data_IF_763601595852
#
_entry.id   IF_763601595852
#
_cell.length_a   1.000
_cell.length_b   1.000
_cell.length_c   1.000
_cell.angle_alpha   90.00
_cell.angle_beta   90.00
_cell.angle_gamma   90.00
#
_symmetry.space_group_name_H-M   'P 1'
#
loop_
_entity.id
_entity.type
_entity.pdbx_description
1 polymer ?
#
# COMPACT_ATOMS: atom_id res chain seq x y z
N UNK A 1 1.53 -38.69 23.01
CA UNK A 1 1.12 -37.70 21.90
C UNK A 1 1.71 -36.24 22.10
N UNK A 2 2.12 -35.82 21.32
CA UNK A 2 2.54 -34.21 21.41
C UNK A 2 1.60 -33.18 21.43
N UNK A 3 0.56 -32.65 22.09
CA UNK A 3 -0.65 -31.49 21.10
C UNK A 3 -0.08 -30.86 20.36
N UNK A 4 -1.03 -30.47 19.03
CA UNK A 4 -0.61 -29.81 18.14
C UNK A 4 -0.69 -28.06 18.50
N UNK A 5 -0.57 -27.83 19.55
CA UNK A 5 -0.16 -26.33 19.99
C UNK A 5 1.07 -26.55 20.50
N UNK A 6 1.78 -27.57 20.92
CA UNK A 6 3.47 -28.01 20.89
C UNK A 6 3.95 -28.22 19.63
N UNK A 7 3.15 -28.40 18.33
CA UNK A 7 3.88 -28.79 17.38
C UNK A 7 4.05 -27.65 16.29
N UNK A 8 2.68 -26.89 16.81
CA UNK A 8 3.51 -25.65 15.93
C UNK A 8 4.06 -24.74 17.11
N UNK A 9 4.68 -24.51 17.82
CA UNK A 9 5.58 -23.73 18.52
C UNK A 9 7.42 -24.37 18.23
N UNK A 10 6.96 -25.64 18.03
CA UNK A 10 8.56 -26.14 17.18
C UNK A 10 8.38 -25.69 16.00
N UNK A 11 7.83 -25.64 15.04
CA UNK A 11 7.29 -25.40 13.43
C UNK A 11 8.04 -23.82 13.32
N UNK A 12 7.57 -23.11 14.42
CA UNK A 12 8.08 -21.58 14.67
C UNK A 12 9.26 -21.43 14.57
N UNK A 13 9.49 -21.74 15.96
CA UNK A 13 10.89 -22.19 16.13
C UNK A 13 12.42 -22.51 15.25
N UNK A 14 11.72 -23.09 14.59
CA UNK A 14 12.75 -24.12 13.36
C UNK A 14 12.37 -23.27 12.19
N UNK A 15 11.24 -22.52 11.75
CA UNK A 15 11.29 -21.33 10.72
C UNK A 15 12.12 -20.56 11.21
N UNK A 16 11.84 -19.92 12.03
CA UNK A 16 13.01 -18.51 12.66
C UNK A 16 14.11 -18.62 12.67
N UNK A 17 14.65 -19.70 12.50
CA UNK A 17 16.28 -20.08 12.77
C UNK A 17 16.67 -20.58 11.00
N UNK A 18 15.58 -20.59 9.88
CA UNK A 18 16.12 -20.84 8.81
C UNK A 18 15.71 -20.07 7.71
N UNK A 19 14.87 -18.55 8.04
CA UNK A 19 14.19 -17.27 7.61
C UNK A 19 15.17 -16.16 7.90
N UNK A 20 15.33 -14.90 7.57
CA UNK A 20 15.78 -13.58 7.43
C UNK A 20 14.87 -13.16 8.89
N UNK A 21 15.23 -12.70 9.94
CA UNK A 21 14.39 -11.90 10.99
C UNK A 21 13.12 -11.06 10.74
N UNK A 22 13.74 -10.39 9.61
CA UNK A 22 12.47 -9.57 9.49
C UNK A 22 11.00 -10.22 8.56
N UNK A 23 11.47 -11.24 7.93
CA UNK A 23 10.76 -12.03 7.35
C UNK A 23 9.84 -12.58 8.18
N UNK A 24 10.64 -13.70 8.75
CA UNK A 24 9.58 -13.73 10.41
C UNK A 24 9.03 -13.56 11.15
N UNK A 25 9.28 -12.43 11.27
CA UNK A 25 8.57 -11.40 11.96
C UNK A 25 7.03 -10.43 11.20
N UNK A 26 7.47 -10.54 9.73
CA UNK A 26 6.24 -10.06 8.98
C UNK A 26 5.27 -11.20 8.51
N UNK A 27 5.47 -12.29 8.47
CA UNK A 27 4.84 -13.32 7.45
C UNK A 27 4.54 -14.42 8.82
N UNK A 28 5.25 -15.35 9.64
CA UNK A 28 5.27 -16.41 10.40
C UNK A 28 4.97 -16.15 11.77
N UNK A 29 5.27 -14.91 12.45
CA UNK A 29 4.97 -14.27 13.88
C UNK A 29 3.69 -14.53 13.82
N UNK A 30 2.83 -13.13 12.89
CA UNK A 30 1.25 -13.14 13.02
C UNK A 30 0.37 -14.36 12.76
N UNK A 31 0.95 -16.08 12.50
CA UNK A 31 -0.11 -16.63 12.01
C UNK A 31 -0.26 -17.82 13.53
N UNK A 32 -0.99 -17.73 14.05
CA UNK A 32 -1.94 -18.86 14.85
C UNK A 32 -2.78 -20.04 14.46
N UNK A 33 -1.90 -21.29 15.38
CA UNK A 33 -3.28 -21.69 15.20
C UNK A 33 -4.15 -22.28 15.73
N UNK A 34 -5.39 -22.35 15.26
CA UNK A 34 -6.96 -22.39 15.33
C UNK A 34 -7.14 -23.83 15.93
N UNK A 35 -6.94 -24.72 14.93
CA UNK A 35 -7.44 -25.94 15.36
C UNK A 35 -6.74 -27.37 14.67
N UNK A 36 -6.67 -28.74 14.99
CA UNK A 36 -6.70 -29.59 14.30
C UNK A 36 -7.26 -30.85 13.97
N UNK A 37 -8.16 -31.26 12.82
CA UNK A 37 -9.01 -32.16 12.87
C UNK A 37 -8.03 -33.20 11.87
N UNK A 38 -7.87 -34.02 12.66
CA UNK A 38 -6.72 -35.58 11.74
C UNK A 38 -5.50 -35.05 11.13
N UNK A 39 -5.30 -35.17 9.89
CA UNK A 39 -4.33 -34.46 9.50
C UNK A 39 -4.46 -32.93 8.63
N UNK A 40 -5.34 -32.00 8.57
CA UNK A 40 -6.05 -30.99 8.24
C UNK A 40 -5.97 -30.29 9.65
N UNK A 41 -4.26 -29.04 9.26
CA UNK A 41 -4.17 -28.04 10.27
C UNK A 41 -4.96 -26.44 9.72
N UNK A 42 -5.57 -25.94 10.97
CA UNK A 42 -6.08 -24.86 10.32
C UNK A 42 -5.06 -23.36 10.95
N UNK A 43 -4.82 -22.67 10.39
CA UNK A 43 -3.97 -21.51 10.69
C UNK A 43 -4.80 -19.97 10.32
N UNK A 44 -5.12 -19.07 11.51
CA UNK A 44 -5.25 -18.12 11.36
C UNK A 44 -4.31 -17.21 10.87
N UNK A 45 -4.50 -16.46 9.99
CA UNK A 45 -3.69 -15.00 9.40
C UNK A 45 -4.96 -14.13 9.50
N UNK A 46 -3.78 -12.88 9.34
CA UNK A 46 -4.77 -11.40 9.66
C UNK A 46 -5.82 -10.89 8.66
N UNK A 47 -5.33 -11.36 7.35
CA UNK A 47 -6.10 -11.06 6.17
C UNK A 47 -5.92 -12.25 5.27
N UNK A 48 -6.89 -11.91 4.09
CA UNK A 48 -6.48 -12.58 2.83
C UNK A 48 -6.15 -12.72 1.92
N UNK A 49 -5.07 -11.40 1.69
CA UNK A 49 -4.33 -11.14 0.91
C UNK A 49 -3.08 -11.68 1.07
N UNK A 50 -2.72 -11.68 3.13
CA UNK A 50 -2.28 -12.44 3.45
C UNK A 50 -1.61 -13.80 3.71
N UNK A 51 -2.84 -14.46 3.48
CA UNK A 51 -3.30 -15.91 2.84
C UNK A 51 -2.61 -16.35 1.88
N UNK A 52 -3.02 -15.59 0.68
CA UNK A 52 -2.57 -16.11 -0.19
C UNK A 52 -0.87 -15.77 -0.57
N UNK A 53 -0.35 -14.82 0.05
CA UNK A 53 1.45 -14.91 0.06
C UNK A 53 1.85 -15.62 1.00
N UNK A 54 1.06 -16.80 2.04
CA UNK A 54 1.37 -17.51 3.05
C UNK A 54 1.70 -18.56 2.00
N UNK A 55 0.50 -18.98 1.20
CA UNK A 55 0.14 -19.67 0.33
C UNK A 55 1.18 -19.92 -0.48
N UNK A 56 1.59 -18.90 -1.66
CA UNK A 56 2.73 -18.70 -2.43
C UNK A 56 4.28 -19.24 -2.13
N UNK A 57 4.39 -18.51 -0.86
CA UNK A 57 5.86 -18.69 -0.35
C UNK A 57 6.20 -19.42 0.96
N UNK A 58 5.20 -20.08 1.54
CA UNK A 58 5.74 -20.14 3.08
C UNK A 58 4.94 -21.47 2.81
N UNK A 59 3.74 -21.89 1.77
CA UNK A 59 3.15 -23.03 2.60
C UNK A 59 3.70 -24.58 2.05
N UNK A 60 4.89 -24.18 0.99
CA UNK A 60 5.97 -25.86 1.04
C UNK A 60 6.75 -25.65 1.81
N UNK A 61 7.33 -24.83 2.54
CA UNK A 61 8.45 -24.95 3.97
C UNK A 61 6.93 -25.25 5.18
N UNK A 62 6.36 -24.70 5.06
CA UNK A 62 5.24 -25.41 6.67
C UNK A 62 4.71 -26.99 6.40
N UNK A 63 4.57 -26.80 5.10
CA UNK A 63 4.03 -28.13 5.10
C UNK A 63 5.13 -29.69 5.29
N UNK A 64 6.66 -28.70 4.92
CA UNK A 64 8.04 -29.60 5.60
C UNK A 64 7.78 -29.96 6.85
N UNK A 65 7.80 -29.05 7.28
CA UNK A 65 8.40 -28.93 8.91
C UNK A 65 7.31 -29.42 9.72
N UNK A 66 6.14 -29.40 8.81
CA UNK A 66 5.34 -29.99 9.61
C UNK A 66 5.04 -31.62 9.45
N UNK A 67 5.24 -32.03 8.36
CA UNK A 67 6.09 -33.65 8.30
C UNK A 67 7.09 -33.87 8.83
N UNK A 68 7.83 -33.37 9.19
CA UNK A 68 9.16 -33.69 9.53
C UNK A 68 8.69 -33.96 11.31
N UNK A 69 7.82 -33.02 12.16
CA UNK A 69 7.99 -32.98 13.19
C UNK A 69 6.39 -33.95 13.63
N UNK A 70 5.56 -33.93 12.95
CA UNK A 70 4.57 -34.62 12.97
C UNK A 70 4.70 -36.60 12.23
N UNK A 71 5.50 -36.47 11.50
CA UNK A 71 5.96 -38.05 10.87
C UNK A 71 4.46 -38.53 10.11
N UNK A 72 3.70 -37.26 9.59
CA UNK A 72 2.69 -37.35 8.95
C UNK A 72 2.40 -36.67 7.64
N UNK A 73 1.86 -36.39 6.21
CA UNK A 73 1.83 -35.54 5.60
C UNK A 73 0.68 -34.73 6.11
N UNK A 74 0.34 -33.38 6.36
CA UNK A 74 -0.19 -32.61 7.08
C UNK A 74 -0.61 -31.73 5.97
N UNK A 75 -2.00 -31.49 5.37
CA UNK A 75 -3.04 -30.72 4.74
C UNK A 75 -3.07 -29.47 5.62
N UNK A 76 -2.60 -28.35 5.05
CA UNK A 76 -2.72 -26.82 5.73
C UNK A 76 -3.74 -25.84 4.93
N UNK A 77 -4.65 -25.62 6.38
CA UNK A 77 -5.49 -24.79 5.56
C UNK A 77 -5.65 -23.03 6.09
N UNK A 78 -5.73 -22.07 5.27
CA UNK A 78 -5.57 -20.78 6.17
C UNK A 78 -7.02 -19.93 6.32
N UNK A 79 -7.40 -19.46 7.47
CA UNK A 79 -8.46 -18.74 7.68
C UNK A 79 -8.38 -17.29 8.67
N UNK A 80 -9.34 -16.90 8.23
CA UNK A 80 -9.37 -15.25 8.87
C UNK A 80 -9.92 -15.40 10.09
N UNK A 81 -10.64 -16.45 10.85
CA UNK A 81 -10.86 -16.58 12.05
C UNK A 81 -10.17 -16.54 13.34
N UNK A 82 -10.31 -15.64 14.32
CA UNK A 82 -9.41 -16.16 15.43
C UNK A 82 -9.40 -17.21 16.21
N UNK A 83 -8.55 -17.95 16.82
CA UNK A 83 -8.78 -19.22 17.70
C UNK A 83 -9.81 -18.94 18.87
N UNK A 84 -10.71 -20.09 19.34
CA UNK A 84 -11.62 -19.80 20.45
C UNK A 84 -11.29 -19.05 21.51
N UNK A 85 -10.14 -19.37 22.34
CA UNK A 85 -9.56 -19.29 23.08
C UNK A 85 -8.77 -17.29 23.43
N UNK A 86 -9.04 -16.99 22.71
CA UNK A 86 -9.13 -15.08 22.37
C UNK A 86 -10.39 -14.76 22.34
N UNK A 87 -11.65 -15.43 22.71
CA UNK A 87 -12.83 -14.93 22.52
C UNK A 87 -13.38 -14.65 24.27
N UNK A 88 -12.12 -14.74 25.10
CA UNK A 88 -13.15 -14.44 26.47
C UNK A 88 -11.83 -13.93 27.26
N UNK A 89 -12.25 -12.57 27.29
CA UNK A 89 -11.77 -11.94 28.83
C UNK A 89 -12.09 -10.13 28.66
N UNK A 90 -13.21 -9.82 28.41
CA UNK A 90 -13.29 -8.65 29.38
C UNK A 90 -14.88 -8.36 28.91
N UNK A 91 -15.90 -9.09 29.88
CA UNK A 91 -16.78 -8.34 30.75
C UNK A 91 -17.28 -9.26 31.49
N UNK A 92 -17.40 -8.42 33.07
CA UNK A 92 -17.92 -9.13 34.37
C UNK A 92 -17.00 -9.78 35.02
N UNK A 93 -16.29 -9.16 36.39
CA UNK A 93 -16.66 -8.51 36.56
C UNK A 93 -16.28 -8.91 38.59
N UNK A 94 -15.49 -8.58 39.46
CA UNK A 94 -16.14 -8.38 40.60
C UNK A 94 -14.81 -7.76 41.34
N UNK A 95 -14.93 -6.76 41.96
CA UNK A 95 -14.51 -5.62 42.21
C UNK A 95 -13.38 -5.54 43.57
N UNK A 96 -12.32 -4.86 43.79
CA UNK A 96 -11.68 -4.05 44.54
C UNK A 96 -10.92 -3.02 44.41
N UNK A 97 -11.16 -1.50 44.04
CA UNK A 97 -10.59 -0.24 44.87
C UNK A 97 -9.20 0.05 44.80
N UNK A 98 -9.02 0.88 43.60
CA UNK A 98 -7.90 2.34 44.34
C UNK A 98 -7.96 3.05 43.13
N UNK A 99 -8.30 4.45 43.23
CA UNK A 99 -8.62 5.65 43.46
C UNK A 99 -8.41 5.87 42.01
N UNK A 100 -9.32 6.81 41.24
CA UNK A 100 -9.16 7.53 40.04
C UNK A 100 -10.18 8.73 40.00
N UNK A 101 -9.48 9.96 39.53
CA UNK A 101 -9.97 11.54 39.84
C UNK A 101 -11.06 11.63 38.58
N UNK A 102 -12.05 12.47 38.47
CA UNK A 102 -13.28 12.30 37.46
C UNK A 102 -12.83 13.08 36.53
N UNK A 103 -12.85 12.34 35.18
CA UNK A 103 -13.02 12.62 33.84
C UNK A 103 -14.80 12.50 33.46
N UNK A 104 -14.95 13.33 33.36
CA UNK A 104 -16.43 13.62 32.72
C UNK A 104 -16.53 12.86 31.67
N UNK A 105 -17.83 12.14 31.53
CA UNK A 105 -19.10 11.04 30.98
C UNK A 105 -18.23 10.92 29.70
N UNK A 106 -18.18 9.22 29.24
CA UNK A 106 -17.75 8.66 27.89
C UNK A 106 -18.95 9.28 26.97
N UNK A 107 -18.18 10.35 26.05
CA UNK A 107 -18.38 10.80 24.93
C UNK A 107 -19.01 9.21 24.06
N UNK A 108 -20.69 8.89 23.62
CA UNK A 108 -20.67 8.04 22.70
C UNK A 108 -19.70 7.64 22.16
N UNK A 109 -19.54 5.70 21.87
CA UNK A 109 -18.68 5.98 20.56
C UNK A 109 -18.92 6.44 19.55
N UNK A 110 -18.88 7.53 19.00
CA UNK A 110 -19.13 8.25 17.62
C UNK A 110 -18.46 6.63 16.46
N UNK A 111 -19.25 5.77 16.72
CA UNK A 111 -19.02 5.08 14.87
C UNK A 111 -19.64 6.61 14.45
N UNK A 112 -18.28 7.22 14.28
CA UNK A 112 -18.88 7.90 12.50
C UNK A 112 -19.94 7.19 11.79
N UNK A 113 -21.03 7.69 11.75
CA UNK A 113 -21.77 7.27 10.50
C UNK A 113 -21.32 7.08 9.46
N UNK A 114 -21.06 6.16 8.70
CA UNK A 114 -20.74 6.11 7.34
C UNK A 114 -21.53 7.04 6.46
N UNK A 115 -21.15 8.14 6.13
CA UNK A 115 -22.20 9.02 5.22
C UNK A 115 -22.75 7.92 4.41
N UNK A 116 -24.25 7.70 4.02
CA UNK A 116 -24.56 6.61 3.13
C UNK A 116 -24.10 7.25 1.98
N UNK A 117 -23.15 6.80 1.15
CA UNK A 117 -22.41 7.28 -0.31
C UNK A 117 -21.08 7.42 -0.03
N UNK A 118 -20.70 7.48 1.40
CA UNK A 118 -18.88 6.90 1.31
C UNK A 118 -18.56 5.66 1.37
N UNK A 119 -18.79 5.21 0.48
CA UNK A 119 -17.24 3.73 0.32
C UNK A 119 -16.42 4.39 0.65
N UNK A 120 -15.14 4.11 1.19
CA UNK A 120 -13.82 4.57 0.90
C UNK A 120 -13.20 3.32 0.03
N UNK A 121 -13.50 4.10 -1.29
CA UNK A 121 -13.08 3.07 -2.55
C UNK A 121 -11.09 3.14 -2.69
N UNK A 122 -11.00 2.20 -2.88
CA UNK A 122 -9.31 2.08 -3.29
C UNK A 122 -9.06 2.66 -4.37
N UNK A 123 -9.75 3.75 -4.57
CA UNK A 123 -9.61 4.78 -5.79
C UNK A 123 -9.28 6.26 -5.09
N UNK A 124 -9.05 6.47 -4.08
CA UNK A 124 -8.44 7.87 -3.64
C UNK A 124 -7.16 8.03 -3.80
N UNK A 125 -6.93 8.54 -4.68
CA UNK A 125 -5.70 9.47 -4.66
C UNK A 125 -4.61 9.59 -3.54
N UNK A 126 -3.36 9.24 -3.46
CA UNK A 126 -2.39 9.92 -2.03
C UNK A 126 -2.76 11.32 -1.66
N UNK A 127 -3.44 11.77 -0.43
CA UNK A 127 -3.00 13.05 -0.35
C UNK A 127 -1.75 13.95 -0.41
N UNK A 128 -1.71 15.07 -0.93
CA UNK A 128 -0.21 15.90 -0.71
C UNK A 128 0.09 16.18 0.30
N UNK A 129 1.02 16.08 0.23
CA UNK A 129 1.62 15.96 2.04
C UNK A 129 1.72 17.61 2.17
N UNK A 130 1.52 18.30 3.42
CA UNK A 130 1.26 19.86 3.64
C UNK A 130 2.61 20.80 3.52
N UNK A 131 3.45 19.57 3.93
CA UNK A 131 4.71 20.45 4.06
C UNK A 131 5.61 20.23 2.92
N UNK A 132 5.34 19.34 1.87
CA UNK A 132 5.90 19.19 0.76
C UNK A 132 5.44 20.58 0.17
N UNK A 133 6.37 21.41 -0.29
CA UNK A 133 5.92 23.16 -0.56
C UNK A 133 6.98 23.52 -1.51
N UNK A 134 7.27 24.43 -2.08
CA UNK A 134 8.06 25.06 -3.27
C UNK A 134 8.92 25.90 -1.73
N UNK A 135 8.64 26.38 -1.00
CA UNK A 135 8.88 27.47 -0.20
C UNK A 135 9.80 26.27 1.11
N UNK A 136 9.41 25.25 0.69
CA UNK A 136 9.86 24.46 1.98
C UNK A 136 11.55 23.69 1.72
N UNK A 137 11.55 23.75 0.18
CA UNK A 137 12.15 22.83 -0.72
C UNK A 137 13.65 24.30 -0.35
N UNK A 138 14.84 23.37 0.28
CA UNK A 138 16.20 24.00 0.05
C UNK A 138 17.20 23.53 -1.44
N UNK A 139 16.72 24.67 -2.21
CA UNK A 139 17.97 24.67 -3.26
C UNK A 139 19.11 24.82 -3.46
N UNK A 140 20.14 23.87 -4.05
CA UNK A 140 21.30 23.56 -3.57
C UNK A 140 21.47 23.29 -5.21
N UNK A 141 22.85 23.57 -5.22
CA UNK A 141 23.91 23.40 -6.81
C UNK A 141 23.24 22.04 -7.99
N UNK A 142 23.06 20.72 -6.99
CA UNK A 142 22.26 19.53 -7.33
C UNK A 142 21.08 19.39 -7.74
N UNK A 143 19.90 20.49 -7.21
CA UNK A 143 18.62 20.37 -6.95
C UNK A 143 18.21 21.81 -7.84
N UNK A 144 18.89 22.24 -8.52
CA UNK A 144 18.22 24.00 -8.91
C UNK A 144 18.12 23.75 -9.97
N UNK A 145 18.81 22.96 -10.75
CA UNK A 145 17.61 22.65 -11.82
C UNK A 145 16.79 21.82 -11.87
N UNK A 146 16.31 20.78 -11.20
CA UNK A 146 14.85 20.27 -11.02
C UNK A 146 13.78 20.93 -10.05
N UNK A 147 14.55 22.01 -9.35
CA UNK A 147 13.65 22.91 -8.71
C UNK A 147 12.88 24.08 -9.84
N UNK A 148 14.03 24.13 -10.57
CA UNK A 148 13.16 25.50 -11.55
C UNK A 148 12.35 24.57 -12.38
N UNK A 149 12.52 23.62 -13.04
CA UNK A 149 11.52 22.55 -14.00
C UNK A 149 9.97 22.51 -13.32
N UNK A 150 10.29 21.97 -12.39
CA UNK A 150 9.30 21.40 -11.16
C UNK A 150 8.02 23.14 -10.93
N UNK A 151 9.25 24.53 -10.78
CA UNK A 151 8.37 25.36 -10.38
C UNK A 151 7.80 26.06 -11.83
N UNK A 152 8.78 25.98 -12.74
CA UNK A 152 7.78 26.12 -14.16
C UNK A 152 7.45 25.47 -14.90
N UNK A 153 6.91 24.29 -14.58
CA UNK A 153 5.57 23.59 -14.66
C UNK A 153 4.89 23.67 -14.06
N UNK A 154 4.80 23.96 -12.55
CA UNK A 154 3.48 24.51 -11.98
C UNK A 154 3.07 25.87 -12.37
N UNK A 155 4.09 26.62 -13.00
CA UNK A 155 3.45 27.93 -13.43
C UNK A 155 2.73 27.92 -14.85
N UNK A 156 2.89 27.21 -15.19
CA UNK A 156 3.18 26.94 -17.14
C UNK A 156 3.94 27.56 -17.36
N UNK A 157 5.04 27.93 -17.04
CA UNK A 157 6.24 28.53 -17.95
C UNK A 157 7.01 27.78 -19.12
N UNK A 158 6.99 26.58 -19.06
CA UNK A 158 7.79 25.90 -20.13
C UNK A 158 7.09 25.27 -21.42
N UNK A 159 6.73 26.81 -22.10
CA UNK A 159 6.75 27.11 -23.40
C UNK A 159 6.17 26.18 -23.81
N UNK A 160 4.77 25.25 -23.56
CA UNK A 160 4.15 24.24 -24.20
C UNK A 160 4.63 22.58 -23.60
N UNK A 161 5.39 22.64 -22.69
CA UNK A 161 5.97 21.35 -22.28
C UNK A 161 5.15 21.30 -20.92
N UNK A 162 4.30 20.02 -21.22
CA UNK A 162 3.29 19.79 -19.66
C UNK A 162 3.82 18.20 -19.31
N UNK A 163 5.00 17.79 -19.17
CA UNK A 163 5.34 16.77 -19.02
C UNK A 163 7.09 17.02 -18.37
N UNK A 164 6.94 16.18 -17.29
CA UNK A 164 8.21 16.49 -16.82
C UNK A 164 8.78 15.00 -15.44
N UNK A 165 10.19 14.60 -15.90
CA UNK A 165 10.51 13.59 -15.50
C UNK A 165 12.08 13.81 -14.29
N UNK A 166 11.13 13.61 -12.84
CA UNK A 166 12.44 13.70 -12.24
C UNK A 166 12.95 12.73 -11.66
N UNK A 167 14.60 12.51 -12.27
CA UNK A 167 15.14 11.51 -11.76
C UNK A 167 16.05 12.00 -10.99
N UNK A 168 16.65 10.72 -10.21
CA UNK A 168 17.70 10.64 -9.02
C UNK A 168 17.73 9.47 -7.99
N UNK A 169 18.85 9.14 -7.33
CA UNK A 169 18.84 8.99 -6.20
C UNK A 169 17.70 8.96 -4.74
N UNK A 170 17.80 7.75 -4.11
CA UNK A 170 16.80 8.27 -3.09
C UNK A 170 17.16 9.12 -2.14
N UNK A 171 15.84 9.96 -1.70
CA UNK A 171 16.58 11.11 -0.56
C UNK A 171 16.81 12.59 -1.40
N UNK A 172 17.04 12.40 -2.75
CA UNK A 172 17.68 14.05 -3.62
C UNK A 172 16.23 14.56 -3.80
N UNK A 173 15.29 14.81 -2.96
CA UNK A 173 13.73 15.22 -3.02
C UNK A 173 12.92 15.29 -3.80
N UNK A 174 13.41 13.86 -4.55
CA UNK A 174 12.13 13.97 -6.37
C UNK A 174 10.64 13.64 -5.61
N UNK A 175 10.03 13.31 -5.00
CA UNK A 175 8.78 13.15 -3.89
C UNK A 175 8.08 15.02 -3.50
N UNK A 176 9.39 15.85 -2.83
CA UNK A 176 9.21 16.75 -2.47
C UNK A 176 8.97 17.64 -3.36
N UNK A 177 9.53 17.84 -4.55
CA UNK A 177 9.18 18.94 -5.69
C UNK A 177 8.59 18.23 -6.58
N UNK A 178 7.82 17.29 -6.99
CA UNK A 178 6.86 16.67 -7.32
C UNK A 178 5.15 17.27 -6.81
N UNK A 179 5.07 16.80 -5.53
CA UNK A 179 4.22 17.19 -4.84
C UNK A 179 3.96 18.54 -4.53
N UNK A 180 5.06 19.61 -4.28
CA UNK A 180 5.38 21.05 -4.62
C UNK A 180 4.73 21.44 -5.63
N UNK A 181 4.85 20.79 -6.64
CA UNK A 181 4.25 21.66 -7.54
C UNK A 181 2.93 21.07 -7.99
N UNK A 182 2.14 20.10 -7.58
CA UNK A 182 1.06 19.84 -7.41
C UNK A 182 0.49 20.52 -5.86
N UNK A 183 0.90 21.05 -5.00
CA UNK A 183 0.37 21.85 -3.84
C UNK A 183 0.20 23.42 -4.75
N UNK A 184 1.17 23.71 -5.54
CA UNK A 184 1.18 24.90 -6.31
C UNK A 184 0.03 24.94 -7.16
N UNK A 185 -0.26 23.92 -8.11
CA UNK A 185 -1.20 23.51 -8.95
C UNK A 185 -2.79 24.33 -8.29
N UNK A 186 -2.70 23.35 -6.86
CA UNK A 186 -3.94 23.59 -6.20
C UNK A 186 -4.16 24.90 -5.57
N UNK A 187 -2.84 25.70 -5.08
CA UNK A 187 -2.81 26.69 -4.40
C UNK A 187 -3.38 27.87 -5.66
N UNK A 188 -3.38 27.74 -6.82
CA UNK A 188 -3.90 28.51 -7.72
C UNK A 188 -5.45 28.54 -7.95
N UNK A 189 -5.22 26.70 -8.39
CA UNK A 189 -6.80 26.67 -8.98
C UNK A 189 -7.37 25.60 -7.78
N UNK A 190 -8.23 25.53 -6.84
CA UNK A 190 -8.50 24.72 -6.30
C UNK A 190 -9.56 23.97 -6.77
N UNK A 191 -10.00 24.27 -7.92
CA UNK A 191 -11.02 22.74 -8.96
C UNK A 191 -9.80 21.92 -9.74
N UNK A 192 -9.13 22.60 -9.87
CA UNK A 192 -7.68 21.29 -10.48
C UNK A 192 -7.77 20.32 -9.98
N UNK A 193 -8.12 18.97 -10.73
CA UNK A 193 -8.00 17.67 -10.43
C UNK A 193 -6.77 16.72 -10.81
N UNK A 194 -5.77 17.19 -9.51
CA UNK A 194 -4.35 16.74 -8.96
C UNK A 194 -4.72 15.18 -8.50
N UNK A 195 -4.03 14.17 -9.60
CA UNK A 195 -4.41 12.98 -8.47
C UNK A 195 -2.36 13.05 -8.45
N UNK A 196 -2.06 12.00 -7.41
CA UNK A 196 -1.09 12.19 -6.75
C UNK A 196 -1.03 10.41 -6.12
N UNK A 197 -0.05 9.33 -6.67
CA UNK A 197 -0.03 7.91 -6.79
C UNK A 197 1.04 7.78 -7.26
N UNK A 198 1.94 6.78 -6.61
CA UNK A 198 2.83 5.60 -6.79
C UNK A 198 2.71 5.34 -8.23
N UNK A 199 3.93 4.21 -8.65
CA UNK A 199 3.58 3.24 -10.08
C UNK A 199 2.98 1.84 -9.32
N UNK A 200 3.17 1.63 -7.91
CA UNK A 200 2.34 0.71 -7.81
C UNK A 200 0.67 0.46 -7.52
N UNK A 201 0.49 1.83 -6.55
CA UNK A 201 -0.94 2.08 -6.38
C UNK A 201 -1.38 1.94 -8.19
N UNK A 202 -1.06 2.53 -9.18
CA UNK A 202 -1.56 2.64 -10.42
C UNK A 202 -1.68 0.92 -10.84
N UNK A 203 -0.38 0.13 -10.52
CA UNK A 203 -0.24 -0.86 -10.50
C UNK A 203 -1.94 -1.94 -10.18
N UNK A 204 -1.81 -1.35 -8.77
CA UNK A 204 -2.77 -1.89 -7.95
C UNK A 204 -4.44 -2.18 -8.34
N UNK A 205 -4.27 -0.66 -8.49
CA UNK A 205 -5.75 -0.15 -8.85
C UNK A 205 -6.46 -0.53 -10.47
N UNK A 206 -5.24 -0.61 -11.52
CA UNK A 206 -5.47 -1.42 -12.28
C UNK A 206 -6.13 -2.81 -12.69
N UNK A 207 -4.95 -3.39 -11.78
CA UNK A 207 -5.22 -5.31 -11.65
C UNK A 207 -6.57 -5.41 -10.61
N UNK A 208 -6.90 -4.50 -9.92
CA UNK A 208 -8.45 -4.25 -9.40
C UNK A 208 -9.51 -4.30 -10.00
N UNK A 209 -9.64 -3.25 -10.91
CA UNK A 209 -10.41 -2.73 -12.22
C UNK A 209 -10.54 -3.81 -13.01
N UNK A 210 -9.28 -4.60 -13.49
CA UNK A 210 -9.59 -5.71 -14.78
C UNK A 210 -10.41 -6.62 -13.69
N UNK A 211 -9.57 -7.08 -13.05
CA UNK A 211 -10.71 -8.30 -11.81
C UNK A 211 -12.01 -7.99 -11.80
N UNK A 212 -12.51 -6.87 -11.37
CA UNK A 212 -13.52 -6.39 -11.28
C UNK A 212 -14.47 -5.95 -12.19
N UNK A 213 -14.08 -6.06 -13.53
CA UNK A 213 -14.18 -5.74 -14.70
C UNK A 213 -14.69 -4.40 -14.53
N UNK A 214 -14.28 -3.16 -14.24
CA UNK A 214 -14.38 -1.92 -13.88
C UNK A 214 -13.04 -1.15 -14.60
N UNK A 215 -12.54 -2.05 -15.40
CA UNK A 215 -11.58 -1.00 -16.11
C UNK A 215 -12.00 0.16 -16.40
N UNK A 216 -13.28 0.37 -17.15
CA UNK A 216 -13.77 1.59 -17.64
C UNK A 216 -13.44 3.06 -16.80
N UNK A 217 -13.91 2.45 -15.62
CA UNK A 217 -13.81 3.59 -14.40
C UNK A 217 -12.56 4.42 -13.85
N UNK A 218 -11.39 2.80 -14.28
CA UNK A 218 -9.69 3.04 -14.04
C UNK A 218 -9.17 4.23 -15.32
N UNK A 219 -9.90 3.73 -16.28
CA UNK A 219 -9.67 4.87 -17.57
C UNK A 219 -10.09 6.17 -17.17
N UNK A 220 -11.41 6.45 -16.79
CA UNK A 220 -12.17 7.65 -16.35
C UNK A 220 -11.28 8.58 -15.65
N UNK A 221 -10.98 7.82 -14.53
CA UNK A 221 -10.19 8.40 -13.67
C UNK A 221 -8.81 9.20 -13.95
N UNK A 222 -8.23 8.52 -14.49
CA UNK A 222 -6.62 8.47 -15.18
C UNK A 222 -7.03 10.11 -16.02
N UNK A 223 -8.02 9.45 -16.97
CA UNK A 223 -8.05 10.33 -18.14
C UNK A 223 -8.90 11.59 -18.55
N UNK A 224 -10.49 10.81 -18.17
CA UNK A 224 -11.02 12.00 -17.99
C UNK A 224 -10.85 13.25 -17.00
N UNK A 225 -11.00 12.32 -15.37
CA UNK A 225 -10.67 12.82 -14.43
C UNK A 225 -9.83 13.64 -13.53
N UNK A 226 -8.80 13.93 -14.58
CA UNK A 226 -7.24 14.26 -14.18
C UNK A 226 -6.62 15.02 -15.06
N UNK A 227 -6.77 16.20 -14.34
CA UNK A 227 -5.88 17.31 -14.94
C UNK A 227 -4.65 17.47 -14.89
N UNK A 228 -3.89 17.13 -13.96
CA UNK A 228 -2.47 16.80 -13.60
C UNK A 228 -2.55 15.56 -12.76
N UNK A 229 -1.24 14.27 -13.58
CA UNK A 229 -1.10 13.46 -12.53
C UNK A 229 0.47 13.50 -12.34
N UNK A 230 0.52 12.97 -11.21
CA UNK A 230 1.85 12.49 -10.56
C UNK A 230 2.01 11.54 -10.19
N UNK A 231 2.92 10.94 -10.82
CA UNK A 231 3.21 9.10 -11.08
C UNK A 231 4.69 9.00 -10.26
N UNK A 232 5.14 8.88 -9.05
CA UNK A 232 5.96 8.30 -8.40
C UNK A 232 6.28 6.92 -8.85
N UNK A 233 7.80 6.36 -8.92
CA UNK A 233 8.77 5.48 -8.35
C UNK A 233 8.62 4.57 -9.89
N UNK A 234 8.37 5.23 -10.90
CA UNK A 234 7.95 4.79 -12.18
C UNK A 234 8.76 3.45 -12.26
N UNK A 235 10.11 3.50 -11.61
CA UNK A 235 10.74 2.11 -11.90
C UNK A 235 10.11 1.07 -11.41
N UNK A 236 9.34 1.19 -10.45
CA UNK A 236 8.28 -0.01 -10.12
C UNK A 236 7.79 -0.65 -11.14
N UNK A 237 7.50 -0.07 -12.35
CA UNK A 237 6.83 -0.60 -13.58
C UNK A 237 7.84 -1.83 -14.38
N UNK A 238 9.35 -1.60 -14.38
CA UNK A 238 9.90 -2.45 -14.87
C UNK A 238 9.32 -3.86 -14.73
N UNK A 239 9.27 -4.96 -15.84
CA UNK A 239 8.67 -5.74 -16.08
C UNK A 239 7.26 -6.19 -16.34
N UNK A 240 6.49 -5.09 -15.85
CA UNK A 240 5.00 -4.90 -16.06
C UNK A 240 4.80 -4.44 -17.34
N UNK A 241 4.84 -5.59 -18.08
CA UNK A 241 4.25 -4.84 -19.74
C UNK A 241 2.49 -4.59 -19.77
N UNK A 242 1.76 -5.38 -18.96
CA UNK A 242 0.48 -4.72 -19.34
C UNK A 242 -0.10 -3.55 -18.84
N UNK A 243 0.30 -2.75 -17.22
CA UNK A 243 0.63 -1.58 -16.46
C UNK A 243 1.53 -0.71 -17.69
N UNK A 244 2.72 -1.21 -17.91
CA UNK A 244 3.90 -0.22 -18.70
C UNK A 244 2.44 0.28 -20.01
N UNK A 245 1.75 -0.68 -20.75
CA UNK A 245 0.74 -0.38 -21.97
C UNK A 245 0.03 0.22 -21.50
N UNK A 246 -0.58 0.26 -20.50
CA UNK A 246 -1.91 1.17 -20.30
C UNK A 246 -1.54 2.33 -20.30
N UNK A 247 -0.63 2.63 -19.27
CA UNK A 247 0.23 3.48 -18.69
C UNK A 247 0.75 4.42 -19.94
N UNK A 248 1.09 4.10 -21.14
CA UNK A 248 1.38 4.78 -22.68
C UNK A 248 0.44 5.85 -23.16
N UNK A 249 -1.18 4.92 -22.91
CA UNK A 249 -1.86 4.75 -23.80
C UNK A 249 -2.64 6.04 -23.01
N UNK A 250 -2.61 5.99 -21.32
CA UNK A 250 -2.96 7.20 -20.61
C UNK A 250 -2.54 8.60 -20.52
N UNK A 251 -1.10 8.08 -21.06
CA UNK A 251 -0.18 9.63 -21.22
C UNK A 251 -0.24 10.53 -22.30
N UNK A 252 -0.53 9.38 -23.82
CA UNK A 252 -1.17 9.73 -25.10
C UNK A 252 -2.20 10.53 -25.04
N UNK A 253 -2.97 10.36 -24.17
CA UNK A 253 -4.58 10.85 -24.15
C UNK A 253 -4.35 11.82 -23.00
N UNK A 254 -3.72 12.14 -22.13
CA UNK A 254 -2.77 13.45 -21.37
C UNK A 254 -2.60 14.34 -21.86
N UNK A 255 -1.56 14.32 -22.41
CA UNK A 255 -1.17 14.76 -23.63
C UNK A 255 -1.66 15.77 -24.62
N UNK A 256 -2.16 15.24 -25.01
CA UNK A 256 -3.11 15.76 -26.00
C UNK A 256 -4.41 15.86 -25.63
N UNK A 257 -4.76 16.37 -24.68
CA UNK A 257 -5.48 17.13 -23.77
C UNK A 257 -4.94 18.20 -23.01
N UNK A 258 -3.72 18.42 -23.11
CA UNK A 258 -3.08 19.89 -22.34
C UNK A 258 -2.82 19.34 -21.27
N UNK A 259 -3.05 18.41 -20.92
CA UNK A 259 -2.97 17.76 -19.33
C UNK A 259 -1.45 17.25 -19.16
N UNK A 260 -0.95 18.30 -17.25
CA UNK A 260 0.08 18.07 -16.70
C UNK A 260 0.53 16.66 -16.67
N UNK A 261 1.49 15.95 -16.57
CA UNK A 261 2.20 14.69 -16.24
C UNK A 261 3.86 15.29 -15.22
N UNK A 262 3.94 14.56 -14.06
CA UNK A 262 4.75 13.72 -13.38
C UNK A 262 5.48 12.97 -12.95
N UNK A 263 6.41 12.30 -13.33
CA UNK A 263 6.90 11.32 -12.88
C UNK A 263 8.31 11.62 -12.26
N UNK A 264 8.01 10.39 -11.29
CA UNK A 264 10.13 10.19 -10.01
C UNK A 264 10.30 8.80 -10.69
N UNK A 265 11.63 8.46 -10.47
CA UNK A 265 12.13 7.28 -10.74
C UNK A 265 13.17 7.75 -10.18
N UNK A 266 14.63 6.31 -10.29
CA UNK A 266 15.58 6.09 -10.22
C UNK A 266 16.30 5.95 -11.29
N UNK A 267 15.91 5.03 -12.67
CA UNK A 267 16.40 4.77 -13.64
C UNK A 267 16.37 5.91 -14.89
N UNK A 268 17.05 6.09 -16.13
CA UNK A 268 16.55 7.00 -16.94
C UNK A 268 15.51 6.31 -17.52
N UNK A 269 14.88 6.83 -18.42
CA UNK A 269 13.29 6.13 -19.26
C UNK A 269 13.25 5.20 -19.91
N UNK A 270 14.75 5.21 -20.76
CA UNK A 270 15.30 4.43 -21.64
C UNK A 270 15.46 2.78 -20.77
N UNK A 271 15.20 2.80 -19.62
CA UNK A 271 15.70 1.70 -18.94
C UNK A 271 14.78 1.20 -18.05
N UNK A 272 13.39 1.73 -18.57
CA UNK A 272 12.14 1.25 -17.40
C UNK A 272 11.63 0.61 -18.15
#
# INVERSE_FOLDING_TARGET
MKTADTVWTQVKSHIKTNIPPHKYHMWIKPVEMVRQDGNIVYLFAPNPLFIQRLKEYYLPMLQKEFQQLAGQQVTIEFTTEPPPHKVSNALAGESVKEKRIPVSKPLPKTIQAKLPGFETPFYQSRLLKKGYTFDNFVVGENSDLAYLASRSLAKDQLNGTKILYLMGKTGLGKSHLSQAAGQHILSRNPRSRVYYVTAEDFTNEMIYALHHKTIQKFKEKYRRYCDTLILEDVHFLSGKMGTQKELVLTLDYLLDADKKVIFSGYNCPTEI
#
